data_IF_487419060392
#
_entry.id   IF_487419060392
#
_cell.length_a   1.000
_cell.length_b   1.000
_cell.length_c   1.000
_cell.angle_alpha   90.00
_cell.angle_beta   90.00
_cell.angle_gamma   90.00
#
_symmetry.space_group_name_H-M   'P 1'
#
loop_
_entity.id
_entity.type
_entity.pdbx_description
1 polymer ?
#
# COMPACT_ATOMS: atom_id res chain seq x y z
N UNK A 1 -19.41 20.49 32.59
CA UNK A 1 -18.60 22.14 32.32
C UNK A 1 -17.24 21.89 31.58
N UNK A 2 -17.11 21.85 30.01
CA UNK A 2 -16.11 21.61 29.39
C UNK A 2 -15.11 22.91 29.44
N UNK A 3 -14.19 21.86 29.84
CA UNK A 3 -12.89 22.94 30.24
C UNK A 3 -12.49 23.03 28.99
N UNK A 4 -12.38 24.62 28.38
CA UNK A 4 -11.61 25.20 27.90
C UNK A 4 -10.04 25.34 27.38
N UNK A 5 -9.32 24.44 26.59
CA UNK A 5 -8.19 24.48 26.63
C UNK A 5 -7.71 25.59 25.81
N UNK A 6 -7.17 26.30 26.19
CA UNK A 6 -6.44 27.54 25.02
C UNK A 6 -5.13 27.47 25.14
N UNK A 7 -4.74 27.11 23.58
CA UNK A 7 -3.22 27.00 23.71
C UNK A 7 -2.51 28.33 22.55
N UNK A 8 -1.73 28.22 23.41
CA UNK A 8 -0.94 29.83 22.38
C UNK A 8 -0.36 29.21 21.94
N UNK A 9 -0.08 30.04 20.37
CA UNK A 9 0.62 29.46 19.30
C UNK A 9 1.77 30.93 19.42
N UNK A 10 3.08 31.06 19.51
CA UNK A 10 4.15 31.36 19.72
C UNK A 10 4.90 31.76 18.00
N UNK A 11 4.41 32.83 17.44
CA UNK A 11 5.67 32.63 15.38
C UNK A 11 6.38 33.39 16.01
N UNK A 12 7.74 33.03 15.69
CA UNK A 12 9.34 33.46 15.73
C UNK A 12 9.58 33.96 14.53
N UNK A 13 8.98 35.14 14.08
CA UNK A 13 8.92 36.27 12.63
C UNK A 13 11.08 35.91 11.72
N UNK A 14 11.76 35.49 12.87
CA UNK A 14 12.98 35.23 12.65
C UNK A 14 13.82 33.98 12.03
N UNK A 15 12.89 32.95 12.43
CA UNK A 15 13.35 31.53 12.15
C UNK A 15 12.74 31.33 10.43
N UNK A 16 13.70 31.18 9.64
CA UNK A 16 13.51 30.45 8.54
C UNK A 16 13.60 28.90 8.40
N UNK A 17 12.69 27.85 7.80
CA UNK A 17 12.59 26.90 7.41
C UNK A 17 12.66 26.36 6.73
N UNK A 18 13.27 25.24 5.92
CA UNK A 18 13.09 24.82 4.44
C UNK A 18 12.08 23.89 4.96
N UNK A 19 10.45 24.19 4.57
CA UNK A 19 9.66 23.46 3.99
C UNK A 19 9.96 22.09 2.87
N UNK A 20 9.93 21.04 2.92
CA UNK A 20 9.59 20.15 2.01
C UNK A 20 8.14 19.67 1.92
N UNK A 21 7.88 19.92 1.12
CA UNK A 21 6.46 19.48 0.87
C UNK A 21 6.21 18.03 0.14
N UNK A 22 5.67 17.11 0.78
CA UNK A 22 5.68 15.62 0.50
C UNK A 22 4.12 15.08 0.07
N UNK A 23 3.48 16.20 0.51
CA UNK A 23 1.79 16.28 0.84
C UNK A 23 0.92 15.55 -0.40
N UNK A 24 1.71 16.30 -1.82
CA UNK A 24 0.97 16.30 -3.17
C UNK A 24 2.12 14.92 -3.52
N UNK A 25 2.92 13.91 -2.88
CA UNK A 25 3.50 13.11 -3.56
C UNK A 25 2.34 12.29 -4.34
N UNK A 26 1.40 11.67 -3.30
CA UNK A 26 0.44 10.49 -3.34
C UNK A 26 -1.05 10.63 -3.14
N UNK A 27 -1.97 10.55 -3.65
CA UNK A 27 -3.49 10.87 -3.42
C UNK A 27 -3.73 8.44 -3.50
N UNK A 28 -4.35 8.19 -2.14
CA UNK A 28 -4.76 7.12 -1.68
C UNK A 28 -6.41 6.87 -2.84
N UNK A 29 -6.68 6.48 -3.58
CA UNK A 29 -8.04 6.14 -4.61
C UNK A 29 -8.60 4.86 -3.96
N UNK A 30 -8.75 4.39 -2.75
CA UNK A 30 -9.18 3.45 -2.07
C UNK A 30 -9.31 2.25 -2.67
N UNK A 31 -10.39 2.28 -4.06
CA UNK A 31 -10.25 1.15 -4.96
C UNK A 31 -10.12 1.41 -6.43
N UNK A 32 -9.06 0.14 -7.11
CA UNK A 32 -8.96 0.19 -8.24
C UNK A 32 -9.93 0.61 -9.58
N UNK A 33 -10.52 -0.22 -8.71
CA UNK A 33 -12.15 -0.86 -10.17
C UNK A 33 -12.80 0.88 -9.98
N UNK A 34 -12.94 1.37 -8.76
CA UNK A 34 -13.65 2.80 -9.56
C UNK A 34 -12.99 3.51 -10.37
N UNK A 35 -11.54 3.10 -10.64
CA UNK A 35 -11.32 4.68 -11.33
C UNK A 35 -12.03 3.53 -13.25
N UNK A 36 -12.57 2.50 -13.36
CA UNK A 36 -13.31 2.47 -14.80
C UNK A 36 -14.65 3.04 -14.68
N UNK A 37 -14.99 3.55 -13.60
CA UNK A 37 -16.29 4.69 -13.95
C UNK A 37 -16.22 6.17 -14.18
N UNK A 38 -16.94 6.68 -14.71
CA UNK A 38 -16.90 8.36 -15.61
C UNK A 38 -17.00 9.04 -14.27
N UNK A 39 -17.70 9.00 -13.22
CA UNK A 39 -17.78 9.50 -11.97
C UNK A 39 -16.72 10.11 -11.20
N UNK A 40 -16.01 8.78 -11.07
CA UNK A 40 -14.78 8.60 -10.27
C UNK A 40 -13.43 9.63 -11.21
N UNK A 41 -13.46 9.26 -12.56
CA UNK A 41 -12.97 9.95 -13.60
C UNK A 41 -12.95 11.05 -13.70
N UNK A 42 -14.15 11.77 -13.51
CA UNK A 42 -14.12 13.77 -13.57
C UNK A 42 -14.14 14.01 -11.46
N UNK A 43 -13.79 13.48 -11.05
CA UNK A 43 -13.53 13.67 -10.01
C UNK A 43 -12.14 13.38 -9.55
N UNK A 44 -11.59 12.73 -10.16
CA UNK A 44 -9.77 12.59 -10.43
C UNK A 44 -8.97 13.64 -10.96
N UNK A 45 -9.95 13.93 -12.11
CA UNK A 45 -9.41 15.22 -12.90
C UNK A 45 -9.54 16.34 -12.08
N UNK A 46 -10.66 16.60 -11.69
CA UNK A 46 -11.35 17.72 -11.01
C UNK A 46 -10.02 17.89 -9.39
N UNK A 47 -9.45 17.17 -8.94
CA UNK A 47 -8.47 16.82 -7.80
C UNK A 47 -7.39 16.79 -8.43
N UNK A 48 -6.88 16.36 -9.49
CA UNK A 48 -5.54 17.02 -9.87
C UNK A 48 -5.17 18.09 -10.67
N UNK A 49 -6.13 18.62 -10.66
CA UNK A 49 -6.32 20.19 -11.85
C UNK A 49 -6.63 21.14 -10.82
N UNK A 50 -6.97 21.16 -9.16
CA UNK A 50 -6.81 21.27 -8.04
C UNK A 50 -5.20 21.23 -7.11
N UNK A 51 -4.94 20.10 -7.39
CA UNK A 51 -3.76 20.11 -6.09
C UNK A 51 -2.49 19.67 -7.04
N UNK A 52 -2.55 18.42 -7.60
CA UNK A 52 -1.76 17.95 -8.65
C UNK A 52 -0.86 16.99 -8.06
N UNK A 53 -0.84 15.83 -7.70
CA UNK A 53 -0.36 15.13 -6.91
C UNK A 53 0.41 14.53 -8.00
N UNK A 54 1.58 13.53 -7.51
CA UNK A 54 2.59 12.86 -8.79
C UNK A 54 2.15 11.52 -8.69
N UNK A 55 1.28 10.17 -7.79
CA UNK A 55 1.40 9.05 -7.70
C UNK A 55 -0.58 8.80 -6.98
N UNK A 56 -0.55 7.82 -7.54
CA UNK A 56 -1.39 7.43 -7.05
C UNK A 56 -2.00 6.07 -6.45
N UNK A 57 -2.23 5.41 -5.76
CA UNK A 57 -2.35 4.02 -4.59
C UNK A 57 -3.69 3.58 -4.55
N UNK A 58 -3.77 2.56 -4.95
CA UNK A 58 -5.34 1.96 -4.61
C UNK A 58 -5.55 0.46 -4.90
N UNK A 59 -6.14 -0.42 -3.96
CA UNK A 59 -6.69 -1.70 -3.67
C UNK A 59 -7.23 -2.38 -4.76
N UNK A 60 -6.40 -3.64 -4.70
CA UNK A 60 -7.29 -4.25 -5.52
C UNK A 60 -7.18 -4.49 -6.63
N UNK A 61 -5.95 -4.06 -6.77
CA UNK A 61 -4.87 -4.29 -8.80
C UNK A 61 -5.21 -5.83 -9.40
N UNK A 62 -5.68 -6.82 -8.31
CA UNK A 62 -5.50 -8.24 -9.64
C UNK A 62 -6.97 -8.63 -8.53
N UNK A 63 -7.46 -8.00 -8.15
CA UNK A 63 -9.12 -8.05 -7.93
C UNK A 63 -9.97 -8.71 -9.37
N UNK A 64 -11.03 -9.78 -8.99
CA UNK A 64 -11.41 -10.39 -10.75
C UNK A 64 -12.43 -9.23 -11.23
N UNK A 65 -12.79 -8.18 -10.95
CA UNK A 65 -13.35 -6.71 -11.18
C UNK A 65 -12.38 -6.28 -12.15
N UNK A 66 -11.40 -6.27 -12.13
CA UNK A 66 -10.25 -6.07 -13.28
C UNK A 66 -9.71 -6.76 -14.07
N UNK A 67 -9.82 -8.01 -13.63
CA UNK A 67 -10.03 -9.61 -14.38
C UNK A 67 -8.62 -9.45 -14.68
N UNK A 68 -7.44 -9.54 -14.54
CA UNK A 68 -6.14 -9.55 -15.05
C UNK A 68 -5.67 -10.78 -15.01
N UNK A 69 -5.67 -11.92 -14.10
CA UNK A 69 -5.86 -13.12 -14.23
C UNK A 69 -7.38 -14.10 -14.44
N UNK A 70 -7.22 -15.04 -15.65
CA UNK A 70 -7.98 -15.89 -15.50
C UNK A 70 -6.93 -17.61 -15.83
N UNK A 71 -7.77 -18.41 -15.46
CA UNK A 71 -7.70 -20.20 -15.52
C UNK A 71 -8.62 -20.22 -17.14
N UNK A 72 -8.24 -21.12 -17.84
CA UNK A 72 -8.78 -22.20 -18.87
C UNK A 72 -9.41 -23.14 -18.03
N UNK A 73 -10.34 -24.24 -18.77
CA UNK A 73 -10.29 -25.43 -17.77
C UNK A 73 -9.41 -26.20 -17.73
N UNK A 74 -8.33 -26.27 -18.31
CA UNK A 74 -7.47 -27.18 -18.20
C UNK A 74 -6.44 -26.94 -16.86
N UNK A 75 -7.15 -25.37 -16.55
CA UNK A 75 -5.81 -24.65 -15.24
C UNK A 75 -4.84 -24.05 -15.56
N UNK A 76 -4.51 -23.99 -17.02
CA UNK A 76 -3.46 -23.06 -17.52
C UNK A 76 -3.94 -21.51 -17.09
N UNK A 77 -2.86 -21.01 -17.01
CA UNK A 77 -2.95 -19.53 -16.89
C UNK A 77 -3.80 -18.57 -18.00
N UNK A 78 -4.73 -17.69 -17.76
CA UNK A 78 -4.39 -16.72 -18.35
C UNK A 78 -4.52 -15.50 -18.22
N UNK A 79 -3.70 -14.35 -19.06
CA UNK A 79 -3.79 -13.28 -18.63
C UNK A 79 -4.84 -11.97 -19.34
N UNK A 80 -5.35 -11.29 -19.07
CA UNK A 80 -6.15 -10.01 -19.48
C UNK A 80 -6.19 -8.53 -18.82
N UNK A 81 -5.03 -7.37 -19.88
CA UNK A 81 -4.89 -6.50 -19.18
C UNK A 81 -6.01 -5.07 -19.83
N UNK A 82 -7.25 -5.46 -20.13
CA UNK A 82 -7.99 -4.46 -20.93
C UNK A 82 -8.54 -3.19 -19.84
N UNK A 83 -8.88 -3.83 -18.82
CA UNK A 83 -9.51 -3.18 -17.32
C UNK A 83 -8.29 -2.60 -16.78
N UNK A 84 -7.23 -3.46 -16.79
CA UNK A 84 -5.72 -2.05 -16.30
C UNK A 84 -5.30 -1.14 -16.92
N UNK A 85 -5.02 -1.42 -18.55
CA UNK A 85 -5.29 -0.28 -19.56
C UNK A 85 -6.01 0.69 -19.35
N UNK A 86 -7.02 0.38 -19.14
CA UNK A 86 -7.95 1.34 -18.98
C UNK A 86 -7.63 2.58 -18.05
N UNK A 87 -7.70 1.70 -17.16
CA UNK A 87 -7.43 2.24 -15.38
C UNK A 87 -5.74 2.79 -15.71
N UNK A 88 -4.90 2.71 -15.55
CA UNK A 88 -3.85 3.07 -16.32
C UNK A 88 -3.65 4.43 -17.27
N UNK A 89 -4.21 4.29 -18.61
CA UNK A 89 -4.34 5.34 -19.32
C UNK A 89 -5.11 6.48 -18.47
N UNK A 90 -5.71 6.10 -17.98
CA UNK A 90 -6.67 7.08 -16.75
C UNK A 90 -5.42 8.09 -16.62
N UNK A 91 -5.10 7.47 -15.69
CA UNK A 91 -3.69 7.57 -14.31
C UNK A 91 -2.62 8.78 -15.25
N UNK A 92 -2.41 7.97 -16.51
CA UNK A 92 -1.06 8.74 -16.69
C UNK A 92 -1.71 9.72 -17.57
N UNK A 93 -2.81 9.57 -17.97
CA UNK A 93 -3.65 11.03 -18.72
C UNK A 93 -3.45 12.28 -18.12
N UNK A 94 -3.57 12.17 -17.26
CA UNK A 94 -4.30 13.13 -15.61
C UNK A 94 -2.55 13.42 -15.18
N UNK A 95 -1.44 12.66 -15.36
CA UNK A 95 -0.11 13.22 -15.13
C UNK A 95 0.43 12.42 -13.48
N UNK A 96 -0.58 11.12 -13.50
CA UNK A 96 -0.39 10.30 -12.49
C UNK A 96 0.23 9.18 -12.74
N UNK A 97 1.57 9.05 -11.65
CA UNK A 97 2.39 7.57 -11.95
C UNK A 97 1.45 6.71 -10.75
N UNK A 98 0.84 4.92 -11.20
CA UNK A 98 0.81 4.26 -10.22
C UNK A 98 2.17 4.28 -9.01
N UNK A 99 1.28 3.90 -7.86
CA UNK A 99 1.56 3.48 -6.65
C UNK A 99 1.30 1.91 -6.70
N UNK A 100 2.02 1.04 -7.47
CA UNK A 100 1.42 -0.25 -7.30
C UNK A 100 1.48 -1.25 -6.11
N UNK A 101 -0.05 -1.43 -5.60
CA UNK A 101 -0.15 -2.22 -4.29
C UNK A 101 -0.28 -3.73 -5.30
N UNK A 102 0.41 -4.35 -4.79
CA UNK A 102 0.00 -5.67 -5.36
C UNK A 102 -0.53 -6.48 -4.63
N UNK A 103 -2.12 -6.83 -5.01
CA UNK A 103 -3.03 -7.39 -3.94
C UNK A 103 -4.64 -6.69 -4.70
N UNK A 104 -5.67 -7.26 -4.07
CA UNK A 104 -6.00 -8.59 -3.03
C UNK A 104 -5.51 -10.15 -4.19
N UNK A 105 -5.56 -11.25 -3.90
CA UNK A 105 -5.33 -12.33 -4.81
C UNK A 105 -6.48 -12.74 -5.67
N UNK A 106 -6.65 -13.11 -6.66
CA UNK A 106 -7.62 -13.85 -7.38
C UNK A 106 -8.10 -14.70 -6.90
N UNK A 107 -9.34 -14.68 -7.07
CA UNK A 107 -10.18 -16.02 -6.66
C UNK A 107 -9.79 -17.38 -7.27
N UNK A 108 -9.47 -17.26 -8.36
CA UNK A 108 -8.50 -18.25 -8.75
C UNK A 108 -7.63 -19.38 -8.44
N UNK A 109 -6.96 -18.21 -7.93
CA UNK A 109 -5.85 -18.29 -7.90
C UNK A 109 -5.22 -18.74 -6.09
N UNK A 110 -6.19 -18.12 -5.19
CA UNK A 110 -6.65 -18.12 -3.63
C UNK A 110 -6.15 -19.30 -3.27
N UNK A 111 -5.86 -19.89 -1.85
CA UNK A 111 -5.56 -21.56 -1.53
C UNK A 111 -6.85 -21.32 -0.69
N UNK A 112 -7.87 -20.01 -0.23
CA UNK A 112 -8.91 -20.46 0.60
C UNK A 112 -9.82 -18.98 0.56
N UNK A 113 -11.06 -19.07 1.16
CA UNK A 113 -11.82 -17.91 0.74
C UNK A 113 -12.36 -16.94 1.63
N UNK A 114 -11.15 -16.19 2.44
CA UNK A 114 -11.22 -15.81 3.17
C UNK A 114 -10.92 -14.36 3.13
N UNK A 115 -11.95 -13.30 2.55
CA UNK A 115 -12.43 -11.68 1.83
C UNK A 115 -12.29 -10.81 3.05
N UNK A 116 -11.74 -9.52 2.36
CA UNK A 116 -11.84 -7.73 2.89
C UNK A 116 -13.24 -7.52 2.19
N UNK A 117 -13.71 -6.21 3.06
CA UNK A 117 -14.08 -5.25 1.92
C UNK A 117 -15.75 -5.52 1.45
N UNK A 118 -16.57 -5.01 1.31
CA UNK A 118 -18.04 -5.51 0.23
C UNK A 118 -17.46 -5.94 -1.06
N UNK A 119 -16.51 -5.51 -1.52
CA UNK A 119 -16.54 -6.46 -2.64
C UNK A 119 -15.23 -7.21 -2.84
N UNK A 120 -14.93 -7.85 -1.66
CA UNK A 120 -14.68 -9.50 -1.62
C UNK A 120 -13.60 -9.59 -2.58
N UNK A 121 -12.14 -8.73 -1.89
CA UNK A 121 -10.80 -9.55 -2.10
C UNK A 121 -10.38 -9.87 -1.79
N UNK A 122 -10.00 -11.01 -2.03
CA UNK A 122 -9.19 -12.51 -1.09
C UNK A 122 -8.15 -12.19 -0.89
N UNK A 123 -8.08 -12.25 0.70
CA UNK A 123 -6.73 -12.00 1.63
C UNK A 123 -5.96 -13.37 2.04
N UNK A 124 -6.45 -14.53 1.29
CA UNK A 124 -5.73 -15.66 1.49
C UNK A 124 -4.26 -15.79 0.43
N UNK A 125 -3.27 -16.54 0.65
CA UNK A 125 -2.08 -17.18 -0.08
C UNK A 125 -2.59 -17.68 -1.15
N UNK A 126 -1.36 -17.07 -2.32
CA UNK A 126 -1.82 -18.01 -3.28
C UNK A 126 -1.42 -19.41 -3.92
N UNK A 127 -2.07 -20.19 -3.87
CA UNK A 127 -2.29 -21.50 -3.79
C UNK A 127 -1.31 -22.24 -4.56
N UNK A 128 -0.53 -21.46 -5.82
CA UNK A 128 0.38 -21.38 -6.53
C UNK A 128 1.35 -20.49 -6.05
N UNK A 129 2.33 -20.33 -5.87
CA UNK A 129 3.84 -19.28 -6.09
C UNK A 129 4.20 -18.55 -7.44
N UNK A 130 4.66 -20.22 -8.05
CA UNK A 130 4.67 -19.74 -9.39
C UNK A 130 3.50 -18.99 -10.34
N UNK A 131 2.34 -19.30 -10.57
CA UNK A 131 1.29 -18.93 -10.71
C UNK A 131 1.02 -16.94 -10.42
N UNK A 132 1.52 -17.16 -9.48
CA UNK A 132 1.52 -15.74 -9.02
C UNK A 132 2.84 -14.48 -9.30
N UNK A 133 4.32 -15.49 -9.32
CA UNK A 133 4.86 -14.71 -10.24
C UNK A 133 5.37 -14.81 -11.62
N UNK A 134 4.61 -15.85 -11.87
CA UNK A 134 4.15 -15.33 -13.41
C UNK A 134 3.65 -14.15 -13.47
N UNK A 135 1.96 -13.97 -12.74
CA UNK A 135 1.45 -13.15 -13.00
C UNK A 135 1.59 -11.85 -13.38
N UNK A 136 2.66 -11.34 -11.65
CA UNK A 136 3.51 -10.44 -11.68
C UNK A 136 4.36 -10.25 -12.55
N UNK A 137 4.67 -10.81 -12.53
CA UNK A 137 6.11 -10.84 -13.98
C UNK A 137 5.00 -10.75 -16.01
N UNK A 138 4.03 -11.24 -15.90
CA UNK A 138 3.34 -10.86 -17.08
C UNK A 138 2.83 -9.44 -16.61
N UNK A 139 2.36 -9.05 -15.56
CA UNK A 139 1.47 -7.81 -15.49
C UNK A 139 2.61 -6.41 -15.82
N UNK A 140 3.72 -6.57 -15.37
CA UNK A 140 4.75 -5.74 -15.22
C UNK A 140 5.85 -5.53 -16.96
N UNK A 141 5.71 -6.50 -17.26
CA UNK A 141 5.98 -7.05 -18.91
C UNK A 141 4.89 -5.81 -19.83
N UNK A 142 3.86 -6.21 -19.53
CA UNK A 142 2.52 -6.12 -20.23
C UNK A 142 3.16 -4.03 -20.21
N UNK A 143 3.04 -3.59 -19.02
CA UNK A 143 2.99 -1.80 -18.20
C UNK A 143 4.39 -1.53 -19.39
N UNK A 144 5.68 -2.53 -19.23
CA UNK A 144 6.90 -1.97 -19.77
C UNK A 144 6.67 -1.91 -21.31
N UNK A 145 5.82 -3.00 -21.74
CA UNK A 145 5.65 -2.79 -23.03
C UNK A 145 4.77 -1.75 -23.47
N UNK A 146 3.80 -1.18 -22.81
CA UNK A 146 2.68 -0.18 -23.39
C UNK A 146 3.08 1.20 -22.91
N UNK A 147 3.99 1.48 -21.68
CA UNK A 147 4.43 2.75 -21.30
C UNK A 147 5.89 3.02 -20.93
N UNK A 148 6.46 1.95 -21.46
CA UNK A 148 8.06 1.84 -21.61
C UNK A 148 9.06 1.61 -20.49
N UNK A 149 9.70 0.56 -20.46
CA UNK A 149 10.24 0.27 -19.01
C UNK A 149 10.88 1.74 -18.41
N UNK A 150 11.34 2.88 -18.74
CA UNK A 150 12.08 3.69 -18.08
C UNK A 150 11.09 4.26 -17.47
N UNK A 151 9.97 4.60 -18.03
CA UNK A 151 8.73 4.72 -17.42
C UNK A 151 8.30 4.08 -16.07
N UNK A 152 7.81 3.01 -16.16
CA UNK A 152 7.39 1.81 -15.39
C UNK A 152 8.66 1.54 -14.19
N UNK A 153 9.57 1.05 -14.49
CA UNK A 153 10.45 1.35 -13.54
C UNK A 153 10.82 2.44 -12.28
N UNK A 154 10.00 3.28 -12.68
CA UNK A 154 9.96 4.98 -11.81
C UNK A 154 8.67 4.63 -10.62
N UNK A 155 7.75 3.36 -10.95
CA UNK A 155 6.83 3.12 -10.29
C UNK A 155 7.02 2.25 -9.24
N UNK A 156 6.71 2.77 -7.77
CA UNK A 156 6.93 2.30 -6.32
C UNK A 156 5.95 1.12 -6.42
N UNK A 157 6.74 -0.20 -6.22
CA UNK A 157 5.74 -1.44 -6.22
C UNK A 157 5.59 -1.80 -5.31
N UNK A 158 4.64 -2.23 -4.17
CA UNK A 158 4.46 -2.40 -2.79
C UNK A 158 3.51 -3.86 -2.69
N UNK A 159 4.44 -4.99 -1.74
CA UNK A 159 3.63 -6.07 -1.71
C UNK A 159 2.45 -5.94 -0.84
N UNK A 160 1.27 -6.50 -1.35
CA UNK A 160 0.51 -6.84 -0.60
C UNK A 160 -0.01 -4.92 0.24
N UNK A 161 -0.78 -5.25 1.17
CA UNK A 161 -1.38 -4.74 2.23
C UNK A 161 -2.29 -4.69 3.43
N UNK A 162 -1.38 -4.37 4.11
CA UNK A 162 -1.82 -4.83 6.12
C UNK A 162 -1.69 -6.64 6.46
N UNK A 163 -0.99 -6.79 6.18
CA UNK A 163 -0.49 -8.39 6.27
C UNK A 163 -0.24 -8.70 7.43
N UNK A 164 -0.48 -7.93 8.87
CA UNK A 164 -0.54 -7.81 10.25
C UNK A 164 -1.47 -8.00 10.85
N UNK A 165 -2.96 -7.66 9.63
CA UNK A 165 -4.50 -7.66 10.50
C UNK A 165 -4.58 -9.32 10.18
N UNK A 166 -5.40 -10.10 10.56
CA UNK A 166 -6.08 -11.22 10.20
C UNK A 166 -7.00 -10.86 9.49
N UNK A 167 -7.66 -10.17 8.97
CA UNK A 167 -8.34 -9.76 7.88
C UNK A 167 -8.17 -9.47 6.54
N UNK A 168 -7.26 -8.60 6.34
CA UNK A 168 -6.22 -8.35 5.38
C UNK A 168 -4.80 -9.65 4.72
N UNK A 169 -4.11 -10.49 5.90
CA UNK A 169 -3.75 -11.46 5.12
C UNK A 169 -4.12 -12.63 6.53
N UNK A 170 -4.88 -13.87 6.03
CA UNK A 170 -5.05 -14.74 6.68
C UNK A 170 -3.92 -15.34 7.87
N UNK A 171 -4.91 -15.41 9.05
CA UNK A 171 -3.94 -15.91 9.73
C UNK A 171 -3.23 -14.53 10.30
N UNK A 172 -2.68 -13.28 10.30
CA UNK A 172 -1.43 -12.68 10.24
C UNK A 172 -0.40 -13.50 9.94
N UNK A 173 -0.31 -14.39 9.31
CA UNK A 173 1.38 -15.59 9.20
C UNK A 173 1.94 -14.67 8.89
N UNK A 174 3.36 -13.94 9.64
CA UNK A 174 4.10 -13.60 8.68
C UNK A 174 4.91 -14.02 8.28
N UNK A 175 5.36 -15.70 8.52
CA UNK A 175 6.37 -16.01 7.59
C UNK A 175 5.81 -16.93 6.19
N UNK A 176 4.23 -17.06 6.04
CA UNK A 176 4.09 -17.02 4.75
C UNK A 176 3.81 -15.34 3.79
N UNK A 177 4.07 -14.67 4.92
CA UNK A 177 3.36 -13.09 3.78
C UNK A 177 5.49 -12.55 3.85
N UNK A 178 6.39 -13.09 4.39
CA UNK A 178 7.86 -12.78 3.82
C UNK A 178 7.64 -14.19 3.08
N UNK A 179 7.71 -15.10 2.60
CA UNK A 179 7.69 -15.90 1.41
C UNK A 179 6.70 -15.16 0.16
N UNK A 180 5.58 -14.98 0.47
CA UNK A 180 4.84 -14.22 -0.59
C UNK A 180 5.96 -12.54 -1.34
N UNK A 181 6.43 -11.56 -0.06
CA UNK A 181 7.35 -10.77 -0.38
C UNK A 181 8.40 -11.48 -1.13
N UNK A 182 9.18 -11.99 -0.25
CA UNK A 182 10.52 -12.56 -1.34
C UNK A 182 10.41 -13.03 -2.57
N UNK A 183 9.53 -14.30 -3.05
CA UNK A 183 9.29 -15.18 -3.96
C UNK A 183 8.72 -13.70 -4.69
N UNK A 184 8.03 -12.74 -4.66
CA UNK A 184 7.97 -11.60 -6.12
C UNK A 184 8.71 -10.57 -5.94
N UNK A 185 9.17 -10.21 -5.13
CA UNK A 185 11.01 -9.42 -4.90
C UNK A 185 11.94 -9.99 -6.03
N UNK A 186 12.17 -11.08 -6.00
CA UNK A 186 13.01 -12.19 -6.64
C UNK A 186 12.66 -11.87 -8.18
N UNK A 187 11.25 -12.23 -8.63
CA UNK A 187 10.77 -12.23 -9.77
C UNK A 187 11.49 -10.91 -10.29
N UNK A 188 10.48 -9.92 -9.76
CA UNK A 188 10.49 -8.68 -10.28
C UNK A 188 12.02 -8.04 -10.35
N UNK A 189 12.80 -8.94 -9.74
CA UNK A 189 14.29 -7.86 -9.39
C UNK A 189 14.82 -8.64 -10.87
N UNK A 190 14.43 -9.74 -10.79
CA UNK A 190 14.88 -10.76 -12.05
C UNK A 190 14.61 -9.97 -13.76
N UNK A 191 13.10 -9.60 -13.77
CA UNK A 191 12.91 -9.25 -14.97
C UNK A 191 13.49 -7.32 -15.22
N UNK A 192 13.53 -6.76 -13.95
CA UNK A 192 14.70 -5.77 -14.28
C UNK A 192 15.37 -4.95 -13.00
N UNK A 193 16.35 -5.29 -12.60
CA UNK A 193 16.86 -5.06 -11.13
C UNK A 193 16.32 -3.45 -10.66
N UNK A 194 15.97 -2.36 -11.72
CA UNK A 194 15.85 -0.78 -11.87
C UNK A 194 14.34 -0.92 -10.67
N UNK A 195 13.30 -1.55 -11.04
CA UNK A 195 12.18 -1.37 -10.72
C UNK A 195 12.33 -1.54 -8.90
N UNK A 196 11.47 -0.36 -8.38
CA UNK A 196 11.39 -0.53 -7.02
C UNK A 196 10.23 -0.92 -6.53
N UNK A 197 11.01 -1.73 -5.27
CA UNK A 197 10.02 -2.83 -4.46
C UNK A 197 10.19 -2.54 -3.29
N UNK A 198 8.99 -2.28 -2.38
CA UNK A 198 9.16 -2.39 -0.86
C UNK A 198 8.02 -2.82 0.03
N UNK A 199 7.91 -2.79 1.09
CA UNK A 199 6.61 -3.10 1.89
C UNK A 199 7.17 -2.79 3.17
N UNK A 200 6.52 -3.89 4.55
CA UNK A 200 5.18 -4.46 4.43
C UNK A 200 3.76 -4.11 4.42
N UNK A 201 3.44 -2.66 4.50
CA UNK A 201 2.53 -1.92 4.38
C UNK A 201 1.67 -2.19 5.56
N UNK A 202 2.58 -2.31 6.93
CA UNK A 202 1.30 -2.23 7.81
C UNK A 202 0.72 -1.50 8.94
N UNK A 203 -0.13 -2.22 9.45
CA UNK A 203 -1.41 -0.96 9.88
C UNK A 203 0.13 -0.58 10.97
N UNK A 204 -0.46 0.68 11.51
CA UNK A 204 0.43 0.90 12.71
C UNK A 204 0.41 0.56 13.99
N UNK A 205 1.47 0.93 14.74
CA UNK A 205 1.08 0.33 15.92
C UNK A 205 2.06 -1.08 16.45
N UNK A 206 2.25 -2.02 15.41
CA UNK A 206 3.15 -3.03 15.02
C UNK A 206 4.56 -3.26 14.63
N UNK A 207 5.21 -1.95 14.88
CA UNK A 207 6.60 -1.68 14.43
C UNK A 207 7.86 -2.73 15.03
N UNK A 208 7.76 -2.86 16.14
CA UNK A 208 9.01 -3.14 16.85
C UNK A 208 8.44 -4.63 16.33
N UNK A 209 7.51 -5.43 15.98
CA UNK A 209 7.40 -6.79 16.02
C UNK A 209 7.59 -6.62 14.39
N UNK A 210 6.77 -6.22 13.66
CA UNK A 210 6.70 -6.34 11.42
C UNK A 210 7.77 -5.57 11.24
N UNK A 211 7.67 -4.37 11.25
CA UNK A 211 8.96 -3.78 10.86
C UNK A 211 10.42 -4.70 10.83
N UNK A 212 10.71 -4.44 12.12
CA UNK A 212 11.88 -5.25 12.68
C UNK A 212 12.20 -6.34 12.31
N UNK A 213 11.00 -7.52 12.27
CA UNK A 213 11.48 -8.53 11.94
C UNK A 213 11.20 -8.57 10.01
N UNK A 214 10.76 -7.49 9.51
CA UNK A 214 10.64 -7.74 8.30
C UNK A 214 12.12 -6.79 7.82
N UNK A 215 12.92 -6.16 8.49
CA UNK A 215 14.09 -5.49 8.14
C UNK A 215 14.93 -6.46 8.25
N UNK A 216 15.25 -7.49 9.68
CA UNK A 216 15.78 -9.02 9.44
C UNK A 216 15.83 -9.95 9.12
N UNK A 217 14.49 -10.13 8.17
CA UNK A 217 14.47 -10.92 7.00
C UNK A 217 15.29 -10.43 5.72
N UNK A 218 14.91 -9.33 5.62
CA UNK A 218 15.59 -9.17 4.33
C UNK A 218 16.91 -8.79 4.69
N UNK A 219 17.77 -8.18 5.49
CA UNK A 219 18.86 -8.58 5.59
C UNK A 219 19.60 -9.78 5.82
N UNK A 220 18.96 -10.87 6.38
CA UNK A 220 19.12 -12.34 6.21
C UNK A 220 19.05 -12.70 5.01
N UNK A 221 18.10 -12.69 4.14
CA UNK A 221 17.91 -13.03 3.17
C UNK A 221 18.75 -12.59 2.11
N UNK A 222 19.18 -11.50 2.14
CA UNK A 222 20.15 -10.22 1.26
C UNK A 222 19.17 -9.97 0.06
N UNK A 223 17.84 -9.38 0.37
CA UNK A 223 16.83 -8.70 -0.26
C UNK A 223 17.64 -7.07 -0.22
N UNK A 224 17.32 -6.60 -1.21
CA UNK A 224 18.06 -4.84 -1.13
C UNK A 224 16.40 -4.63 -1.89
N UNK A 225 15.87 -4.17 -0.80
CA UNK A 225 14.83 -3.55 -0.81
C UNK A 225 15.07 -1.82 -1.13
N UNK A 226 13.66 -0.90 -2.07
CA UNK A 226 13.97 -0.14 -2.21
C UNK A 226 13.53 1.33 -1.21
N UNK A 227 12.25 0.57 -0.30
CA UNK A 227 11.40 1.51 0.36
C UNK A 227 11.24 0.59 1.33
N UNK A 228 10.28 1.40 2.84
CA UNK A 228 9.57 0.94 3.68
C UNK A 228 8.41 0.99 3.60
N UNK A 229 7.33 0.69 3.79
CA UNK A 229 5.67 1.55 3.57
C UNK A 229 5.17 0.92 5.22
N UNK A 230 4.40 1.41 5.31
CA UNK A 230 3.27 1.96 6.68
C UNK A 230 2.07 2.73 6.41
N UNK A 231 0.84 1.98 7.40
CA UNK A 231 0.35 3.33 7.51
C UNK A 231 0.14 4.34 8.74
N UNK A 232 -0.42 5.23 8.99
CA UNK A 232 -0.20 6.03 9.85
C UNK A 232 -1.95 6.51 9.90
N UNK A 233 -2.46 6.07 11.10
CA UNK A 233 -3.86 6.79 11.45
C UNK A 233 -3.71 6.73 13.03
N UNK A 234 -4.00 8.20 13.25
CA UNK A 234 -4.39 9.23 14.44
C UNK A 234 -5.40 8.59 15.35
N UNK A 235 -5.26 7.34 15.57
CA UNK A 235 -6.70 6.85 16.42
C UNK A 235 -5.64 5.51 17.10
N UNK A 236 -6.25 5.73 18.28
CA UNK A 236 -6.11 4.43 19.47
C UNK A 236 -6.64 3.35 19.03
N UNK A 237 -6.60 2.28 19.04
CA UNK A 237 -7.32 0.80 18.77
C UNK A 237 -9.00 0.87 19.42
N UNK A 238 -9.32 0.02 18.15
CA UNK A 238 -10.73 0.03 18.78
C UNK A 238 -11.77 -0.41 19.96
N UNK A 239 -12.55 0.16 20.65
CA UNK A 239 -12.80 0.21 21.89
C UNK A 239 -14.72 -0.55 21.79
N UNK A 240 -14.96 -1.62 22.16
CA UNK A 240 -15.82 -2.17 21.92
C UNK A 240 -16.90 -1.49 23.55
N UNK A 241 -18.37 -1.18 23.18
CA UNK A 241 -18.94 -1.08 24.08
C UNK A 241 -20.65 -1.58 24.07
N UNK A 242 -21.08 -2.70 24.21
CA UNK A 242 -22.31 -3.44 24.00
C UNK A 242 -22.21 -4.00 22.50
N UNK A 243 -22.91 -3.68 21.69
CA UNK A 243 -23.01 -3.88 20.41
C UNK A 243 -22.20 -2.40 19.19
N UNK A 244 -21.70 -1.68 19.87
CA UNK A 244 -20.98 -0.41 19.34
C UNK A 244 -19.56 -0.56 19.42
N UNK A 245 -18.55 -0.74 18.48
CA UNK A 245 -17.30 -0.35 17.98
C UNK A 245 -17.33 1.21 18.02
N UNK A 246 -16.22 1.74 18.49
CA UNK A 246 -15.60 3.04 18.79
C UNK A 246 -14.63 3.06 18.60
N UNK A 247 -13.94 4.43 18.10
CA UNK A 247 -12.30 4.40 18.45
C UNK A 247 -12.19 6.16 18.85
N UNK A 248 -11.31 6.36 19.48
CA UNK A 248 -10.68 7.70 20.23
C UNK A 248 -9.52 7.83 19.13
N UNK A 249 -9.38 9.44 19.33
CA UNK A 249 -8.25 9.86 18.60
C UNK A 249 -7.02 9.82 19.36
N UNK A 250 -6.19 9.51 19.39
CA UNK A 250 -4.74 9.58 19.52
C UNK A 250 -4.55 11.20 19.81
N UNK A 251 -3.53 11.14 20.98
CA UNK A 251 -2.72 12.31 21.04
C UNK A 251 -1.52 12.49 19.56
N UNK A 252 -1.89 13.40 19.14
CA UNK A 252 -0.61 13.33 18.17
C UNK A 252 0.65 13.62 18.41
N UNK A 253 1.41 14.02 19.77
CA UNK A 253 2.94 13.86 19.61
C UNK A 253 3.07 12.38 20.21
N UNK A 254 2.41 11.44 20.23
CA UNK A 254 2.05 9.65 20.43
C UNK A 254 2.22 9.07 18.84
N UNK A 255 1.46 9.55 18.20
CA UNK A 255 1.22 9.44 16.46
C UNK A 255 2.39 9.61 16.11
N UNK A 256 2.76 10.67 16.44
CA UNK A 256 4.74 11.39 15.97
C UNK A 256 5.69 10.58 16.31
N UNK A 257 5.96 10.09 17.82
CA UNK A 257 6.59 9.03 18.61
C UNK A 257 6.40 7.84 17.73
N UNK A 258 5.12 7.31 17.39
CA UNK A 258 5.15 6.25 16.31
C UNK A 258 6.05 6.16 15.00
N UNK A 259 5.78 7.35 14.62
CA UNK A 259 6.60 7.23 12.74
C UNK A 259 8.23 7.26 13.46
N UNK A 260 8.66 8.07 14.49
CA UNK A 260 10.21 8.14 15.24
C UNK A 260 10.67 6.56 15.06
N UNK A 261 9.77 5.61 15.99
CA UNK A 261 9.97 4.45 16.01
C UNK A 261 10.04 3.42 14.58
N UNK A 262 9.82 4.18 13.48
CA UNK A 262 9.93 3.44 12.55
C UNK A 262 10.89 3.49 11.48
N UNK A 263 11.56 4.98 12.11
CA UNK A 263 12.91 5.40 11.45
C UNK A 263 13.87 4.93 12.33
N UNK A 264 13.83 4.66 13.65
CA UNK A 264 14.77 3.74 14.27
C UNK A 264 15.21 2.88 14.40
N UNK A 265 13.92 1.85 14.01
CA UNK A 265 14.54 0.35 13.65
C UNK A 265 14.89 0.60 12.53
N UNK A 266 14.85 1.02 11.15
CA UNK A 266 15.37 0.93 10.34
C UNK A 266 16.73 1.36 9.84
N UNK A 267 16.98 2.77 10.60
CA UNK A 267 18.06 2.96 10.73
C UNK A 267 19.11 2.30 11.38
N UNK A 268 18.77 1.06 12.90
CA UNK A 268 19.48 0.06 13.54
C UNK A 268 19.95 -0.65 12.71
N UNK A 269 19.49 -1.10 11.23
CA UNK A 269 20.34 -1.87 10.18
C UNK A 269 21.44 -1.06 9.57
N UNK A 270 22.45 -1.51 9.30
CA UNK A 270 23.98 -0.19 8.72
C UNK A 270 23.46 -0.39 7.58
N UNK A 271 22.85 -1.51 6.87
CA UNK A 271 22.89 -1.68 5.43
C UNK A 271 21.30 -0.87 4.92
N UNK A 272 20.77 -0.62 5.40
CA UNK A 272 19.49 0.11 5.19
C UNK A 272 18.82 1.21 6.01
N UNK A 273 20.16 1.96 6.60
CA UNK A 273 19.84 3.39 6.79
C UNK A 273 19.48 4.30 6.14
N UNK A 274 18.50 4.89 6.61
CA UNK A 274 18.25 6.41 5.46
C UNK A 274 17.22 5.58 4.80
N UNK A 275 16.93 4.42 4.42
CA UNK A 275 15.93 4.10 3.05
C UNK A 275 14.45 5.15 3.73
N UNK A 276 13.91 4.98 2.37
CA UNK A 276 12.86 5.93 2.44
C UNK A 276 11.54 5.21 2.91
N UNK A 277 10.84 5.97 3.64
CA UNK A 277 9.56 5.65 4.20
C UNK A 277 8.31 6.10 3.59
N UNK A 278 7.50 5.34 3.08
CA UNK A 278 6.21 5.90 2.38
C UNK A 278 5.28 5.14 3.66
N UNK A 279 4.21 6.69 3.58
CA UNK A 279 2.93 6.40 5.04
C UNK A 279 2.00 6.08 3.74
N UNK A 280 1.92 4.98 3.38
CA UNK A 280 0.93 4.50 2.08
C UNK A 280 -0.60 4.54 2.48
N UNK A 281 -1.04 4.82 3.60
CA UNK A 281 -2.23 5.53 4.05
C UNK A 281 -2.14 5.99 5.13
N UNK A 282 -3.12 7.06 5.44
CA UNK A 282 -2.84 8.25 6.44
C UNK A 282 -3.85 9.04 6.51
N UNK A 283 -4.63 8.94 7.69
CA UNK A 283 -5.85 9.97 8.17
C UNK A 283 -5.85 10.41 9.60
N UNK A 284 -6.66 10.89 10.38
CA UNK A 284 -6.70 10.92 11.88
C UNK A 284 -7.11 9.53 11.89
N UNK A 285 -8.93 9.24 11.10
CA UNK A 285 -9.71 7.52 11.63
C UNK A 285 -9.53 6.93 10.30
N UNK A 286 -9.02 5.66 10.36
CA UNK A 286 -9.59 4.83 9.48
C UNK A 286 -11.61 4.42 9.16
N UNK A 287 -12.13 5.06 9.76
CA UNK A 287 -13.76 4.91 10.24
C UNK A 287 -13.89 6.43 9.98
N UNK A 288 -15.09 6.48 9.61
CA UNK A 288 -15.70 7.64 9.60
C UNK A 288 -16.79 8.45 10.32
N UNK A 289 -17.31 7.20 11.34
CA UNK A 289 -17.74 7.27 12.42
C UNK A 289 -17.02 7.82 13.58
N UNK A 290 -15.94 8.04 13.89
CA UNK A 290 -15.50 8.53 14.90
C UNK A 290 -15.75 9.84 15.76
N UNK A 291 -16.40 9.38 16.87
CA UNK A 291 -17.10 10.01 18.02
C UNK A 291 -16.29 11.68 18.24
N UNK A 292 -16.27 12.32 18.04
CA UNK A 292 -15.42 13.70 17.96
C UNK A 292 -15.77 13.88 19.79
#
# INVERSE_FOLDING_TARGET
>A
MNEVIQKTIQIEENKEYVFRNQVDFCIGTGRMGLALTKEYQDQLALVQKEIGFSHIRGHGLFCDDIGIYQETPEGESEYNFTYLDRVMDSYISLGLRPFLELGFMPQKMASGTQTIFYWKGNTTPPASYKKWTDMVTALLSHLCERYTTDEVVTWPIEVWNEPNLPGFWENADMPEYFKLFHTTFDAIKKLDSRFLVGGPAVCGGTDEVWIRSFMEYCETNDLAVDFVTRHHYTSEPPKTQGHYSYIELMDPEEGFANLHTTREIIDSFPRFKGLPIHITEFNTSYVPNCPI
#
